data_IF_490932449187
#
_entry.id   IF_490932449187
#
_cell.length_a   1.000
_cell.length_b   1.000
_cell.length_c   1.000
_cell.angle_alpha   90.00
_cell.angle_beta   90.00
_cell.angle_gamma   90.00
#
_symmetry.space_group_name_H-M   'P 1'
#
loop_
_entity.id
_entity.type
_entity.pdbx_description
1 polymer ?
#
# COMPACT_ATOMS: atom_id res chain seq x y z
N UNK A 1 14.45 12.96 -24.78
CA UNK A 1 14.90 11.48 -25.27
C UNK A 1 13.88 10.25 -25.03
N UNK A 2 13.72 9.63 -25.42
CA UNK A 2 13.04 8.50 -25.61
C UNK A 2 13.77 7.57 -25.91
N UNK A 3 13.95 6.46 -24.32
CA UNK A 3 14.73 4.77 -24.19
C UNK A 3 13.24 4.23 -23.89
N UNK A 4 13.25 3.30 -25.02
CA UNK A 4 12.48 2.11 -25.20
C UNK A 4 13.21 0.90 -24.43
N UNK A 5 12.77 0.58 -23.72
CA UNK A 5 13.26 -0.72 -22.56
C UNK A 5 12.04 -1.63 -22.92
N UNK A 6 12.08 -2.33 -24.20
CA UNK A 6 11.29 -3.51 -24.77
C UNK A 6 12.71 -4.85 -24.15
N UNK A 7 11.94 -5.36 -22.37
CA UNK A 7 12.21 -6.17 -22.09
C UNK A 7 12.12 -7.83 -23.04
N UNK A 8 13.04 -8.25 -22.68
CA UNK A 8 12.91 -9.86 -23.55
C UNK A 8 12.39 -10.88 -22.84
N UNK A 9 10.71 -10.90 -22.41
CA UNK A 9 10.05 -12.04 -21.98
C UNK A 9 8.67 -12.33 -22.82
N UNK A 10 8.27 -11.19 -23.88
CA UNK A 10 7.04 -11.60 -24.97
C UNK A 10 7.16 -12.52 -25.55
N UNK A 11 8.64 -12.53 -26.13
CA UNK A 11 9.05 -13.55 -27.23
C UNK A 11 9.21 -14.77 -26.79
N UNK A 12 8.49 -15.30 -25.78
CA UNK A 12 8.73 -16.41 -25.26
C UNK A 12 7.12 -17.07 -24.83
N UNK A 13 6.08 -16.06 -24.47
CA UNK A 13 4.48 -16.54 -24.39
C UNK A 13 4.05 -17.02 -25.85
N UNK A 14 4.56 -15.82 -26.93
CA UNK A 14 3.57 -16.45 -28.19
C UNK A 14 4.59 -17.68 -28.90
N UNK A 15 5.44 -18.60 -28.50
CA UNK A 15 5.88 -19.65 -28.93
C UNK A 15 4.83 -20.84 -28.45
N UNK A 16 4.37 -20.34 -27.38
CA UNK A 16 3.46 -21.31 -26.67
C UNK A 16 2.27 -21.72 -27.22
N UNK A 17 1.39 -20.48 -27.67
CA UNK A 17 -0.07 -20.84 -28.01
C UNK A 17 -0.04 -21.11 -29.14
N UNK A 18 0.68 -20.84 -30.44
CA UNK A 18 0.68 -21.51 -31.59
C UNK A 18 0.87 -23.26 -31.63
N UNK A 19 1.53 -24.07 -30.88
CA UNK A 19 1.53 -25.37 -30.71
C UNK A 19 0.62 -26.37 -30.23
N UNK A 20 -0.37 -25.22 -28.91
CA UNK A 20 -1.31 -26.35 -28.89
C UNK A 20 -2.59 -26.25 -29.45
N UNK A 21 -3.01 -25.64 -30.49
CA UNK A 21 -3.93 -25.32 -31.18
C UNK A 21 -3.76 -26.82 -32.50
N UNK A 22 -2.87 -26.91 -32.47
CA UNK A 22 -3.20 -27.89 -33.99
C UNK A 22 -3.06 -29.37 -33.61
N UNK A 23 -3.32 -29.50 -32.17
CA UNK A 23 -3.17 -31.12 -31.69
C UNK A 23 -4.99 -31.59 -31.39
N UNK A 24 -5.88 -30.80 -31.97
CA UNK A 24 -7.22 -31.75 -31.25
C UNK A 24 -8.18 -31.40 -32.15
N UNK A 25 -7.99 -31.68 -33.68
CA UNK A 25 -9.00 -31.96 -34.30
C UNK A 25 -8.36 -33.48 -35.57
N UNK A 26 -8.73 -34.54 -34.98
CA UNK A 26 -9.02 -35.94 -35.75
C UNK A 26 -9.46 -36.77 -34.76
N UNK A 27 -10.72 -36.54 -34.33
CA UNK A 27 -11.29 -37.95 -33.51
C UNK A 27 -13.13 -37.62 -33.52
N UNK A 28 -13.29 -38.85 -33.20
CA UNK A 28 -15.11 -39.06 -33.24
C UNK A 28 -15.68 -38.76 -34.89
N UNK A 29 -16.50 -39.63 -35.53
CA UNK A 29 -17.07 -41.08 -34.69
C UNK A 29 -16.91 -42.35 -35.45
N UNK A 30 -18.04 -43.35 -35.79
CA UNK A 30 -19.20 -43.89 -35.57
C UNK A 30 -19.20 -45.18 -35.73
N UNK A 31 -19.28 -46.32 -35.03
CA UNK A 31 -20.73 -46.95 -34.64
C UNK A 31 -21.72 -47.14 -35.42
N UNK A 32 -22.52 -48.22 -35.23
CA UNK A 32 -22.02 -49.94 -35.18
C UNK A 32 -22.00 -50.68 -36.17
N UNK A 33 -22.57 -51.58 -36.92
CA UNK A 33 -23.59 -52.71 -35.87
C UNK A 33 -24.16 -54.04 -36.12
N UNK A 34 -24.94 -54.50 -35.64
CA UNK A 34 -24.93 -56.17 -35.90
C UNK A 34 -26.56 -55.91 -35.86
N UNK A 35 -27.13 -56.94 -36.89
CA UNK A 35 -27.57 -58.22 -36.76
C UNK A 35 -27.79 -58.84 -37.86
N UNK A 36 -27.36 -60.73 -37.53
CA UNK A 36 -27.97 -62.00 -38.05
C UNK A 36 -28.68 -61.94 -39.59
N UNK A 37 -28.40 -63.27 -39.80
CA UNK A 37 -29.67 -64.23 -40.36
C UNK A 37 -29.19 -65.17 -41.84
N UNK A 38 -28.51 -66.22 -41.84
CA UNK A 38 -29.10 -67.43 -42.78
C UNK A 38 -28.69 -67.35 -43.64
N UNK A 39 -29.03 -68.69 -44.26
CA UNK A 39 -28.76 -68.99 -46.59
C UNK A 39 -27.93 -69.04 -47.11
N UNK A 40 -27.08 -70.01 -46.82
CA UNK A 40 -26.87 -71.51 -46.65
C UNK A 40 -27.02 -71.89 -48.46
N UNK A 41 -25.91 -72.18 -48.62
CA UNK A 41 -26.17 -73.43 -49.88
C UNK A 41 -24.93 -74.20 -49.82
N UNK A 42 -24.62 -75.38 -49.65
CA UNK A 42 -23.41 -76.43 -49.52
C UNK A 42 -23.19 -77.16 -50.64
N UNK A 43 -21.73 -77.48 -51.17
CA UNK A 43 -21.28 -78.43 -51.58
C UNK A 43 -20.03 -78.66 -51.26
N UNK A 44 -19.28 -79.85 -49.97
CA UNK A 44 -18.32 -80.30 -50.00
C UNK A 44 -16.76 -80.35 -51.00
N UNK A 45 -15.74 -80.59 -50.64
CA UNK A 45 -15.30 -81.44 -49.32
C UNK A 45 -14.19 -82.23 -50.39
N UNK A 46 -13.29 -82.98 -49.77
CA UNK A 46 -12.07 -82.19 -47.97
C UNK A 46 -10.88 -82.26 -48.61
N UNK A 47 -10.35 -80.90 -47.65
CA UNK A 47 -8.84 -81.49 -47.36
C UNK A 47 -8.16 -81.27 -45.61
N UNK A 48 -8.10 -82.30 -44.78
CA UNK A 48 -7.72 -81.84 -43.63
C UNK A 48 -6.64 -80.63 -43.51
N UNK A 49 -6.70 -79.90 -42.89
CA UNK A 49 -5.31 -79.19 -42.44
C UNK A 49 -4.95 -80.07 -41.46
N UNK A 50 -3.39 -80.37 -41.36
CA UNK A 50 -2.63 -81.68 -40.98
C UNK A 50 -2.31 -79.95 -39.35
N UNK A 51 -3.32 -80.22 -38.23
CA UNK A 51 -2.73 -79.98 -37.24
C UNK A 51 -0.91 -80.23 -37.39
N UNK A 52 -0.09 -79.49 -37.57
CA UNK A 52 1.19 -79.87 -37.50
C UNK A 52 1.50 -79.73 -36.39
N UNK A 53 2.27 -80.72 -35.65
CA UNK A 53 2.12 -81.41 -34.15
C UNK A 53 3.70 -80.14 -34.09
N UNK A 54 3.66 -79.00 -32.91
CA UNK A 54 4.60 -77.93 -32.96
C UNK A 54 5.69 -78.80 -32.07
N UNK A 55 6.50 -78.39 -33.04
CA UNK A 55 7.96 -79.03 -32.93
C UNK A 55 8.56 -78.01 -31.78
N UNK A 56 8.84 -79.90 -30.97
CA UNK A 56 8.83 -79.02 -29.38
C UNK A 56 9.87 -78.05 -28.98
N UNK A 57 11.21 -77.47 -30.00
CA UNK A 57 11.45 -76.29 -29.64
C UNK A 57 11.21 -74.87 -29.71
N UNK A 58 9.90 -75.40 -30.68
CA UNK A 58 8.46 -74.20 -30.87
C UNK A 58 8.26 -73.75 -29.24
N UNK A 59 7.70 -74.83 -28.84
CA UNK A 59 6.89 -74.88 -27.17
C UNK A 59 7.82 -74.56 -26.35
N UNK A 60 8.95 -74.74 -26.51
CA UNK A 60 9.86 -73.85 -25.45
C UNK A 60 9.92 -72.44 -25.36
N UNK A 61 10.30 -72.24 -27.11
CA UNK A 61 10.49 -70.90 -27.33
C UNK A 61 9.39 -69.86 -26.74
N UNK A 62 8.08 -70.73 -27.49
CA UNK A 62 7.18 -69.57 -26.45
C UNK A 62 6.36 -69.50 -25.72
N UNK A 63 6.92 -70.22 -24.71
CA UNK A 63 6.87 -70.82 -22.93
C UNK A 63 7.83 -69.60 -22.75
N UNK A 64 9.10 -69.49 -23.08
CA UNK A 64 9.90 -68.53 -22.61
C UNK A 64 9.83 -66.91 -22.78
N UNK A 65 9.40 -66.93 -24.52
CA UNK A 65 8.87 -65.53 -24.91
C UNK A 65 7.53 -65.00 -23.84
N UNK A 66 6.34 -65.60 -23.39
CA UNK A 66 5.66 -65.78 -23.05
C UNK A 66 6.13 -65.18 -21.52
N UNK A 67 6.80 -66.01 -20.78
CA UNK A 67 7.59 -65.38 -19.74
C UNK A 67 8.33 -64.01 -19.48
N UNK A 68 9.44 -63.95 -20.56
CA UNK A 68 9.55 -62.74 -21.02
C UNK A 68 8.42 -61.48 -21.02
N UNK A 69 7.53 -61.32 -21.72
CA UNK A 69 6.48 -60.61 -22.03
C UNK A 69 5.75 -60.37 -20.16
N UNK A 70 5.73 -61.16 -19.75
CA UNK A 70 5.18 -61.19 -18.18
C UNK A 70 6.39 -60.21 -17.18
N UNK A 71 7.53 -60.75 -17.33
CA UNK A 71 8.47 -59.87 -17.03
C UNK A 71 8.56 -58.34 -17.14
N UNK A 72 8.52 -58.41 -18.90
CA UNK A 72 8.20 -57.24 -19.38
C UNK A 72 7.13 -56.41 -18.89
N UNK A 73 6.09 -56.64 -18.50
CA UNK A 73 4.82 -56.31 -18.04
C UNK A 73 5.30 -55.80 -16.56
N UNK A 74 5.61 -56.81 -15.75
CA UNK A 74 5.80 -56.41 -14.30
C UNK A 74 6.73 -55.59 -13.79
N UNK A 75 7.78 -54.77 -14.88
CA UNK A 75 9.05 -54.19 -14.93
C UNK A 75 8.29 -53.05 -15.36
N UNK A 76 7.34 -52.87 -16.44
CA UNK A 76 6.74 -51.67 -16.58
C UNK A 76 5.95 -51.28 -15.69
N UNK A 77 5.35 -51.83 -15.54
CA UNK A 77 4.47 -51.49 -14.28
C UNK A 77 5.24 -51.17 -12.84
N UNK A 78 5.78 -51.85 -12.36
CA UNK A 78 7.03 -51.38 -10.80
C UNK A 78 7.54 -50.12 -11.85
N UNK A 79 7.96 -49.62 -12.82
CA UNK A 79 8.44 -48.06 -13.19
C UNK A 79 7.51 -47.40 -13.66
N UNK A 80 6.06 -47.47 -13.89
CA UNK A 80 5.33 -46.20 -13.53
C UNK A 80 4.76 -46.38 -12.02
N UNK A 81 4.73 -47.49 -11.42
CA UNK A 81 4.41 -47.51 -9.98
C UNK A 81 5.62 -45.97 -9.25
N UNK A 82 6.39 -46.65 -9.33
CA UNK A 82 7.88 -45.46 -8.41
C UNK A 82 7.28 -44.54 -9.20
N UNK A 83 7.34 -44.28 -10.52
CA UNK A 83 7.20 -43.22 -10.94
C UNK A 83 6.26 -42.74 -10.22
N UNK A 84 4.89 -42.89 -10.42
CA UNK A 84 3.89 -41.74 -9.61
C UNK A 84 3.83 -42.05 -8.26
N UNK A 85 3.93 -42.83 -7.36
CA UNK A 85 4.56 -42.42 -6.34
C UNK A 85 5.53 -41.16 -5.88
N UNK A 86 6.55 -41.32 -6.64
CA UNK A 86 8.14 -40.33 -6.55
C UNK A 86 7.29 -39.01 -7.07
N UNK A 87 6.50 -38.73 -7.98
CA UNK A 87 6.10 -37.55 -8.60
C UNK A 87 5.11 -36.88 -7.78
N UNK A 88 4.00 -37.76 -6.88
CA UNK A 88 2.99 -37.08 -6.37
C UNK A 88 3.08 -35.98 -5.36
N UNK A 89 4.12 -36.59 -4.53
CA UNK A 89 4.32 -35.35 -3.20
C UNK A 89 5.07 -34.16 -4.00
N UNK A 90 5.95 -34.34 -4.76
CA UNK A 90 5.99 -32.93 -5.45
C UNK A 90 4.97 -32.00 -6.45
N UNK A 91 3.77 -32.42 -6.86
CA UNK A 91 2.49 -32.11 -7.08
C UNK A 91 1.66 -31.28 -6.32
N UNK A 92 2.40 -31.94 -5.20
CA UNK A 92 0.93 -31.53 -3.64
C UNK A 92 1.89 -30.24 -3.19
N UNK A 93 3.21 -30.30 -3.41
CA UNK A 93 4.18 -29.27 -2.23
C UNK A 93 4.77 -28.00 -3.66
N UNK A 94 3.91 -28.55 -4.88
CA UNK A 94 3.73 -27.65 -5.86
C UNK A 94 2.30 -26.48 -5.71
N UNK A 95 1.44 -27.26 -5.32
CA UNK A 95 0.43 -27.04 -5.29
C UNK A 95 0.56 -25.72 -3.85
N UNK A 96 0.72 -26.49 -2.59
CA UNK A 96 0.93 -25.83 -1.53
C UNK A 96 1.82 -24.78 -1.54
N UNK A 97 2.84 -24.39 -2.28
CA UNK A 97 3.76 -23.26 -2.89
C UNK A 97 3.07 -22.31 -3.26
N UNK A 98 2.51 -22.57 -4.44
CA UNK A 98 1.32 -21.19 -4.75
C UNK A 98 -0.10 -21.05 -4.25
N UNK A 99 -0.48 -21.22 -3.51
CA UNK A 99 -1.41 -21.24 -2.54
C UNK A 99 -0.18 -20.20 -1.41
N UNK A 100 0.91 -20.79 -0.97
CA UNK A 100 1.65 -19.30 -0.21
C UNK A 100 2.14 -18.16 -0.69
N UNK A 101 2.37 -18.56 -1.65
CA UNK A 101 2.97 -17.17 -2.90
C UNK A 101 1.47 -16.41 -3.10
N UNK A 102 -0.08 -17.02 -3.07
CA UNK A 102 -0.69 -16.68 -3.78
C UNK A 102 -1.02 -15.62 -2.47
N UNK A 103 -1.03 -16.30 -1.36
CA UNK A 103 -1.85 -15.47 0.32
C UNK A 103 -0.75 -14.64 0.95
N UNK A 104 0.36 -15.01 0.27
CA UNK A 104 1.65 -13.28 0.67
C UNK A 104 1.40 -12.76 -0.26
N UNK A 105 1.24 -12.73 -1.48
CA UNK A 105 0.68 -11.04 -2.33
C UNK A 105 -0.60 -11.11 -1.84
N UNK A 106 -1.37 -11.52 -1.20
CA UNK A 106 -2.88 -10.84 -0.52
C UNK A 106 -2.47 -10.38 0.08
N UNK A 107 -1.34 -10.54 1.31
CA UNK A 107 -0.94 -9.89 2.65
C UNK A 107 -0.33 -8.50 2.30
N UNK A 108 0.83 -8.48 1.07
CA UNK A 108 1.87 -7.72 0.31
C UNK A 108 0.42 -6.47 0.23
N UNK A 109 -0.90 -6.86 -0.91
CA UNK A 109 -1.46 -5.70 -1.48
C UNK A 109 -2.31 -5.17 -0.24
N UNK A 110 -2.59 -5.50 0.64
CA UNK A 110 -3.34 -5.59 2.09
C UNK A 110 -2.30 -4.68 3.07
N UNK A 111 -0.84 -5.23 3.00
CA UNK A 111 -0.10 -3.60 3.76
C UNK A 111 0.00 -2.71 3.25
N UNK A 112 0.34 -2.31 1.63
CA UNK A 112 0.56 -1.92 0.75
C UNK A 112 -0.72 -0.97 0.85
N UNK A 113 -2.09 -1.06 0.91
CA UNK A 113 -2.75 -0.45 1.30
C UNK A 113 -3.24 0.09 2.25
N UNK A 114 -2.71 -0.61 3.03
CA UNK A 114 -2.57 0.05 4.84
C UNK A 114 -1.57 1.22 5.07
N UNK A 115 -0.05 1.23 4.23
CA UNK A 115 0.62 1.94 4.20
C UNK A 115 -0.06 3.48 3.58
N UNK A 116 -0.50 3.40 2.39
CA UNK A 116 -1.06 4.14 1.77
C UNK A 116 -1.93 4.95 2.43
N UNK A 117 -2.87 4.02 3.36
CA UNK A 117 -3.62 4.80 4.16
C UNK A 117 -3.80 5.47 5.66
N UNK A 118 -2.34 5.06 6.23
CA UNK A 118 -1.80 5.75 7.06
C UNK A 118 -0.74 6.77 6.49
N UNK A 119 -0.27 6.55 5.63
CA UNK A 119 0.60 8.05 5.20
C UNK A 119 -0.63 9.47 5.06
N UNK A 120 -2.07 9.22 4.60
CA UNK A 120 -3.07 10.20 4.13
C UNK A 120 -3.07 10.06 5.70
N UNK A 121 -3.35 9.84 6.78
CA UNK A 121 -3.47 10.01 8.25
C UNK A 121 -2.25 10.64 8.89
N UNK A 122 -1.18 11.09 8.02
CA UNK A 122 -0.34 11.15 8.59
C UNK A 122 0.04 12.64 7.68
N UNK A 123 0.05 12.96 6.55
CA UNK A 123 -0.28 14.04 5.82
C UNK A 123 -1.54 15.04 6.87
N UNK A 124 -3.11 14.40 7.06
CA UNK A 124 -3.82 15.14 7.41
C UNK A 124 -3.17 15.23 9.39
N UNK A 125 -2.33 14.86 9.76
CA UNK A 125 -2.03 15.16 11.63
C UNK A 125 -0.98 16.17 11.27
N UNK A 126 -0.17 16.34 10.13
CA UNK A 126 0.90 17.21 10.05
C UNK A 126 -0.18 18.72 9.67
N UNK A 127 -1.23 18.67 8.92
CA UNK A 127 -2.22 19.75 8.07
C UNK A 127 -2.49 20.53 9.58
N UNK A 128 -2.98 19.22 10.30
CA UNK A 128 -4.00 19.55 11.29
C UNK A 128 -2.76 20.50 12.73
N UNK A 129 -1.93 19.91 12.60
CA UNK A 129 -0.99 20.26 13.77
C UNK A 129 -0.44 21.91 13.45
N UNK A 130 -0.32 21.99 12.05
CA UNK A 130 -0.18 23.49 11.64
C UNK A 130 -1.36 24.49 11.73
N UNK A 131 -2.38 24.04 11.53
CA UNK A 131 -3.06 24.21 11.68
C UNK A 131 -3.92 25.17 13.26
N UNK A 132 -3.41 24.04 14.11
CA UNK A 132 -3.41 24.60 15.50
C UNK A 132 -2.55 25.54 15.83
N UNK A 133 -1.09 25.33 15.23
CA UNK A 133 -0.13 26.14 15.67
C UNK A 133 -0.60 27.80 15.11
N UNK A 134 -0.60 28.12 14.13
CA UNK A 134 -1.27 29.18 13.42
C UNK A 134 -2.84 29.79 14.36
N UNK A 135 -3.83 29.18 14.79
CA UNK A 135 -5.18 29.20 15.36
C UNK A 135 -4.44 29.90 17.04
N UNK A 136 -3.85 29.10 17.05
CA UNK A 136 -2.69 29.24 18.79
C UNK A 136 -1.89 30.92 19.03
N UNK A 137 -1.29 30.93 17.54
CA UNK A 137 -0.43 31.85 17.43
C UNK A 137 -1.70 33.37 17.23
N UNK A 138 -2.52 33.53 16.36
CA UNK A 138 -3.61 33.89 16.36
C UNK A 138 -4.01 34.46 17.34
N UNK A 139 -4.74 33.51 18.55
CA UNK A 139 -5.25 33.64 19.90
C UNK A 139 -3.93 34.29 20.48
N UNK A 140 -3.44 33.89 20.61
CA UNK A 140 -2.08 34.66 21.51
C UNK A 140 -1.82 35.84 21.79
N UNK A 141 -1.92 36.30 19.88
CA UNK A 141 -1.70 37.69 19.26
C UNK A 141 -2.62 38.72 19.68
N UNK A 142 -3.81 37.94 19.66
CA UNK A 142 -5.78 38.57 20.36
C UNK A 142 -5.61 38.87 21.80
N UNK A 143 -4.70 38.08 22.53
CA UNK A 143 -4.95 38.32 23.79
C UNK A 143 -4.20 39.05 23.88
N UNK A 144 -3.08 39.06 23.54
CA UNK A 144 -2.16 40.59 23.58
C UNK A 144 -2.81 42.00 23.41
N UNK A 145 -3.65 41.82 22.81
CA UNK A 145 -4.13 43.09 21.77
C UNK A 145 -4.92 43.81 22.71
N UNK A 146 -5.90 42.22 23.62
CA UNK A 146 -7.03 42.73 24.22
C UNK A 146 -6.36 43.16 25.81
N UNK A 147 -5.18 42.73 26.14
CA UNK A 147 -4.75 43.26 27.20
C UNK A 147 -4.07 44.48 27.35
N UNK A 148 -3.81 44.74 25.98
CA UNK A 148 -3.29 46.35 25.58
C UNK A 148 -4.45 47.60 26.04
N UNK A 149 -5.61 46.88 25.19
CA UNK A 149 -6.87 47.44 25.55
C UNK A 149 -7.40 47.66 27.11
N UNK A 150 -7.32 46.49 27.94
CA UNK A 150 -7.54 46.70 28.91
C UNK A 150 -6.63 47.38 29.94
N UNK A 151 -5.40 47.47 29.45
CA UNK A 151 -4.22 48.75 30.20
C UNK A 151 -4.74 50.17 29.68
N UNK A 152 -4.79 50.40 28.54
CA UNK A 152 -5.75 51.45 28.16
C UNK A 152 -6.48 52.36 28.51
N UNK A 153 -7.59 51.76 28.68
CA UNK A 153 -8.65 51.45 29.62
C UNK A 153 -8.56 52.13 31.08
N UNK A 154 -7.85 51.17 31.62
CA UNK A 154 -7.78 51.35 33.06
C UNK A 154 -6.91 52.68 33.29
N UNK A 155 -6.03 52.79 32.31
CA UNK A 155 -4.93 54.47 32.07
C UNK A 155 -5.59 55.72 32.13
N UNK A 156 -6.95 55.29 31.11
CA UNK A 156 -7.85 56.54 30.97
C UNK A 156 -8.89 56.63 32.24
N UNK A 157 -9.12 55.80 33.01
CA UNK A 157 -9.64 56.01 34.06
C UNK A 157 -9.05 56.06 35.70
N UNK A 158 -7.92 56.49 35.66
CA UNK A 158 -6.82 56.73 36.37
C UNK A 158 -6.99 55.42 37.40
N UNK A 159 -6.51 54.06 36.67
CA UNK A 159 -7.50 52.79 37.80
C UNK A 159 -5.60 52.42 38.04
N UNK A 160 -4.60 53.06 38.01
CA UNK A 160 -3.27 52.48 38.53
C UNK A 160 -2.83 51.08 38.15
N UNK A 161 -4.01 50.53 39.77
CA UNK A 161 -3.33 48.78 40.22
C UNK A 161 -3.98 47.79 38.56
N UNK A 162 -5.45 48.47 38.34
CA UNK A 162 -5.60 47.77 37.13
C UNK A 162 -4.82 47.49 36.10
N UNK A 163 -4.30 48.69 35.60
CA UNK A 163 -3.45 48.91 34.76
C UNK A 163 -2.31 48.13 34.59
N UNK A 164 -2.00 48.14 35.97
CA UNK A 164 -0.32 47.37 35.90
C UNK A 164 -0.83 45.97 35.77
N UNK A 165 -1.81 45.33 36.35
CA UNK A 165 -2.17 44.03 36.21
C UNK A 165 -2.34 43.34 34.81
N UNK A 166 -3.08 44.54 33.71
CA UNK A 166 -3.11 44.27 32.71
C UNK A 166 -1.71 44.41 31.91
N UNK A 167 -0.70 45.46 32.31
CA UNK A 167 0.77 45.64 32.03
C UNK A 167 1.07 44.41 32.01
N UNK A 168 1.14 43.45 33.22
CA UNK A 168 1.65 42.21 33.50
C UNK A 168 1.38 41.27 32.51
N UNK A 169 0.12 41.10 32.35
CA UNK A 169 -0.73 40.36 31.00
C UNK A 169 0.09 40.61 29.94
N UNK A 170 0.30 41.44 29.56
CA UNK A 170 0.43 42.13 28.28
C UNK A 170 2.08 41.60 27.90
N UNK A 171 3.26 41.90 29.02
CA UNK A 171 3.87 41.23 28.98
C UNK A 171 3.79 39.53 28.75
N UNK A 172 3.45 39.20 29.93
CA UNK A 172 3.37 37.97 29.46
C UNK A 172 3.17 36.93 28.08
N UNK A 173 2.19 37.81 27.83
CA UNK A 173 1.22 37.65 26.60
C UNK A 173 2.35 37.74 25.27
N UNK A 174 3.31 38.80 25.29
CA UNK A 174 4.11 39.12 24.26
C UNK A 174 5.53 38.08 23.91
N UNK A 175 5.65 37.54 25.55
CA UNK A 175 6.83 36.87 26.09
C UNK A 175 6.70 35.02 25.05
N UNK A 176 5.01 34.84 25.52
CA UNK A 176 4.43 33.88 25.13
C UNK A 176 4.49 33.97 23.26
N UNK A 177 3.93 34.88 22.53
CA UNK A 177 3.90 35.03 21.37
C UNK A 177 5.52 35.15 20.75
N UNK A 178 6.10 35.46 20.98
CA UNK A 178 7.23 35.63 20.72
C UNK A 178 8.03 33.96 20.83
N UNK A 179 8.03 33.18 21.39
CA UNK A 179 8.19 32.13 21.12
C UNK A 179 7.34 31.09 20.42
N UNK A 180 6.69 31.45 19.98
CA UNK A 180 5.67 30.92 18.50
C UNK A 180 6.01 31.75 16.98
N UNK A 181 7.11 32.53 17.20
CA UNK A 181 7.29 33.73 16.04
C UNK A 181 8.62 32.98 15.56
N UNK A 182 8.91 32.83 14.48
CA UNK A 182 9.97 33.30 13.92
C UNK A 182 11.28 33.85 13.89
N UNK A 183 12.88 33.75 13.65
CA UNK A 183 13.50 34.68 14.10
C UNK A 183 13.18 36.55 13.82
N UNK A 184 12.81 36.60 12.88
CA UNK A 184 12.32 37.75 12.21
C UNK A 184 11.37 38.53 12.80
N UNK A 185 9.97 37.59 12.83
CA UNK A 185 8.58 38.26 13.52
C UNK A 185 8.96 38.22 15.18
N UNK A 186 10.02 37.48 15.71
CA UNK A 186 10.33 37.61 17.19
C UNK A 186 11.16 38.86 17.64
N UNK A 187 11.66 39.23 16.32
CA UNK A 187 12.18 40.40 16.73
C UNK A 187 11.75 41.58 16.73
N UNK A 188 10.17 41.68 16.01
CA UNK A 188 9.31 42.62 16.05
C UNK A 188 8.71 42.68 17.76
N UNK A 189 8.30 41.30 18.08
CA UNK A 189 7.90 41.25 19.15
C UNK A 189 8.97 41.67 20.49
N UNK A 190 9.92 41.53 20.48
CA UNK A 190 11.14 41.92 21.18
C UNK A 190 11.08 43.31 21.28
N UNK A 191 11.00 44.25 20.59
CA UNK A 191 11.23 45.56 19.89
C UNK A 191 9.46 45.98 20.18
N UNK A 192 8.59 45.35 20.96
CA UNK A 192 7.51 45.66 21.62
C UNK A 192 7.51 44.97 23.39
N UNK A 193 8.33 44.16 23.30
CA UNK A 193 8.36 43.84 24.65
C UNK A 193 9.27 45.06 25.55
N UNK A 194 10.11 45.61 25.17
CA UNK A 194 11.26 46.35 25.30
C UNK A 194 10.68 48.02 25.86
N UNK A 195 9.28 48.10 24.69
CA UNK A 195 8.85 49.42 24.69
C UNK A 195 6.91 48.79 25.90
N UNK A 196 7.14 48.00 25.94
CA UNK A 196 5.79 47.57 27.27
C UNK A 196 6.90 47.87 28.36
N UNK A 197 8.26 47.06 28.80
CA UNK A 197 8.98 47.60 29.59
C UNK A 197 9.07 48.96 30.05
N UNK A 198 9.02 50.07 29.18
CA UNK A 198 9.21 51.57 29.47
C UNK A 198 7.81 51.75 29.18
N UNK A 199 6.71 51.55 29.16
CA UNK A 199 5.46 52.11 29.75
C UNK A 199 5.58 50.89 31.02
N UNK A 200 5.34 50.25 31.54
CA UNK A 200 5.46 49.97 33.02
C UNK A 200 6.24 50.67 34.26
N UNK A 201 7.59 51.15 33.67
CA UNK A 201 8.03 52.33 34.36
C UNK A 201 7.32 53.51 34.44
N UNK A 202 7.17 53.91 33.21
CA UNK A 202 6.54 55.20 33.28
C UNK A 202 5.23 55.69 33.53
N UNK A 203 4.20 54.73 34.08
CA UNK A 203 2.95 54.01 35.02
C UNK A 203 2.48 54.78 35.72
N UNK A 204 3.61 55.31 36.98
CA UNK A 204 3.52 55.85 38.47
C UNK A 204 3.92 57.51 37.50
N UNK A 205 4.24 58.01 36.85
CA UNK A 205 4.99 59.09 36.28
C UNK A 205 3.82 59.86 35.48
N UNK A 206 3.28 59.70 34.23
CA UNK A 206 2.60 60.02 33.55
C UNK A 206 2.00 59.24 32.22
N UNK A 207 0.32 59.54 32.83
CA UNK A 207 -1.03 58.48 32.42
C UNK A 207 -1.02 59.24 30.60
N UNK A 208 -0.57 60.30 30.37
CA UNK A 208 -0.86 60.55 28.98
C UNK A 208 -0.02 60.10 27.72
N UNK A 209 1.75 60.04 28.14
CA UNK A 209 3.11 59.18 27.60
C UNK A 209 2.45 58.10 27.49
N UNK A 210 1.92 57.43 28.63
CA UNK A 210 1.45 55.92 28.91
C UNK A 210 0.36 55.34 27.89
N UNK A 211 -0.65 56.13 27.63
CA UNK A 211 -1.57 55.73 27.00
C UNK A 211 -1.20 56.20 24.77
N UNK A 212 -0.29 57.03 24.93
CA UNK A 212 0.69 57.22 23.69
C UNK A 212 1.17 56.26 23.01
N UNK A 213 2.32 55.74 24.34
CA UNK A 213 3.30 54.30 23.80
C UNK A 213 2.03 53.13 23.99
N UNK A 214 1.00 53.33 24.70
CA UNK A 214 0.12 52.05 24.46
C UNK A 214 -0.85 51.95 23.25
N UNK A 215 -0.41 53.02 22.85
CA UNK A 215 -1.46 53.29 21.30
C UNK A 215 -0.50 52.82 20.06
N UNK A 216 0.76 53.11 20.07
CA UNK A 216 1.64 52.52 19.45
C UNK A 216 2.21 51.24 19.46
N UNK A 217 1.71 50.87 20.85
CA UNK A 217 1.82 49.31 21.18
C UNK A 217 0.77 48.17 20.28
N UNK A 218 -0.60 48.78 20.66
CA UNK A 218 -1.65 48.44 19.86
C UNK A 218 -1.31 48.87 18.14
N UNK A 219 -0.96 49.51 17.77
CA UNK A 219 -0.50 49.74 16.43
C UNK A 219 0.17 48.80 16.12
N UNK A 220 1.69 48.61 16.59
CA UNK A 220 2.41 47.29 16.37
C UNK A 220 1.62 45.99 16.13
N UNK A 221 0.64 45.79 16.97
CA UNK A 221 0.41 44.33 17.34
C UNK A 221 -0.32 44.00 15.99
N UNK A 222 -1.60 45.28 15.98
CA UNK A 222 -2.46 44.88 14.46
C UNK A 222 -1.71 44.99 13.13
N UNK A 223 -0.33 45.73 13.43
CA UNK A 223 0.44 45.27 11.82
C UNK A 223 1.08 44.21 11.87
N UNK A 224 1.48 43.61 12.99
CA UNK A 224 2.01 41.84 12.84
C UNK A 224 0.95 41.10 12.72
N UNK A 225 -0.36 41.35 13.18
CA UNK A 225 -1.70 40.79 12.93
C UNK A 225 -1.89 40.58 11.40
N UNK A 226 -1.72 41.85 10.74
CA UNK A 226 -1.78 42.14 8.98
C UNK A 226 -0.12 41.58 8.22
N UNK A 227 0.79 41.18 9.39
CA UNK A 227 1.49 40.50 8.51
C UNK A 227 1.59 39.48 8.76
N UNK A 228 0.88 38.76 9.67
CA UNK A 228 0.65 37.16 9.62
C UNK A 228 -0.52 36.54 8.99
N UNK A 229 -1.27 37.21 9.16
CA UNK A 229 -2.63 36.61 9.19
C UNK A 229 -3.51 37.23 7.93
N UNK A 230 -2.71 38.03 6.77
CA UNK A 230 -3.09 38.79 5.35
C UNK A 230 -3.23 37.79 4.35
N UNK A 231 -4.22 36.81 4.19
CA UNK A 231 -4.08 35.98 3.09
C UNK A 231 -4.03 37.05 1.70
N UNK A 232 -3.14 36.29 0.49
CA UNK A 232 -3.83 36.54 -0.48
C UNK A 232 -5.04 35.99 -1.06
#
# INVERSE_FOLDING_TARGET
MTINDETPQDEIEQKITEAEVEAQIEVEEQVEETPSSFEAEVVESPETPKKDKPSRARMIWRKILVWLVVIAIAFAGGFFFDTAFRYQPQVELVKVLKGDISAANDQILSLEAEIERLGQFEEENIDLTDQIQDITTHITLLSARAAVADASLAVEQDRQADAKLALDKVGSTLDALKGMLNADQAEVVENMIQRHNLIIIELEGDGYTVQTDLGLLSSKLSTLEATLFASP
#
